data_IF_480961527440
#
_entry.id   IF_480961527440
#
_cell.length_a   1.000
_cell.length_b   1.000
_cell.length_c   1.000
_cell.angle_alpha   90.00
_cell.angle_beta   90.00
_cell.angle_gamma   90.00
#
_symmetry.space_group_name_H-M   'P 1'
#
loop_
_entity.id
_entity.type
_entity.pdbx_description
1 polymer ?
#
# COMPACT_ATOMS: atom_id res chain seq x y z
N UNK A 1 12.02 18.45 0.68
CA UNK A 1 12.80 18.53 0.55
C UNK A 1 13.62 17.22 -0.07
N UNK A 2 14.19 16.67 -1.06
CA UNK A 2 14.74 15.51 -1.69
C UNK A 2 15.35 15.25 -0.54
N UNK A 3 16.40 15.53 -0.16
CA UNK A 3 17.32 14.81 1.04
C UNK A 3 16.85 14.40 1.89
N UNK A 4 15.44 15.45 2.91
CA UNK A 4 14.83 14.49 3.90
C UNK A 4 13.97 13.51 3.88
N UNK A 5 13.44 13.05 2.98
CA UNK A 5 12.68 12.06 2.12
C UNK A 5 13.67 10.71 1.79
N UNK A 6 15.06 10.88 1.19
CA UNK A 6 15.95 10.16 1.35
C UNK A 6 16.70 9.46 2.58
N UNK A 7 16.56 10.26 3.83
CA UNK A 7 17.22 10.10 5.24
C UNK A 7 15.87 8.82 6.02
N UNK A 8 14.45 9.45 5.60
CA UNK A 8 13.81 8.40 6.18
C UNK A 8 13.47 7.01 5.35
N UNK A 9 13.91 7.05 4.07
CA UNK A 9 13.99 5.58 3.56
C UNK A 9 15.21 4.81 4.25
N UNK A 10 16.91 5.58 4.25
CA UNK A 10 17.80 4.97 4.57
C UNK A 10 17.66 4.46 6.25
N UNK A 11 16.69 5.37 7.21
CA UNK A 11 16.36 4.67 8.33
C UNK A 11 15.47 3.51 8.51
N UNK A 12 14.31 3.68 7.57
CA UNK A 12 13.79 2.31 7.12
C UNK A 12 14.58 1.11 6.76
N UNK A 13 15.39 1.34 5.93
CA UNK A 13 15.97 0.12 5.35
C UNK A 13 17.26 -0.14 5.94
N UNK A 14 17.93 0.69 7.06
CA UNK A 14 19.10 0.46 7.82
C UNK A 14 18.25 -0.74 9.13
N UNK A 15 17.06 -0.20 10.16
CA UNK A 15 16.31 -0.75 10.80
C UNK A 15 15.65 -2.60 10.11
N UNK A 16 15.37 -2.46 8.92
CA UNK A 16 15.23 -3.62 8.22
C UNK A 16 16.47 -4.59 8.38
N UNK A 17 17.71 -4.07 7.82
CA UNK A 17 18.89 -4.57 7.56
C UNK A 17 19.49 -5.21 8.74
N UNK A 18 19.26 -4.83 9.98
CA UNK A 18 19.53 -5.21 11.11
C UNK A 18 18.65 -5.60 11.43
N UNK A 19 17.32 -5.70 11.47
CA UNK A 19 16.37 -6.73 11.92
C UNK A 19 16.64 -7.90 11.36
N UNK A 20 17.26 -8.28 9.78
CA UNK A 20 17.85 -9.27 9.68
C UNK A 20 18.81 -9.88 9.93
N UNK A 21 20.11 -9.28 9.84
CA UNK A 21 21.28 -9.55 10.01
C UNK A 21 22.00 -9.49 11.43
N UNK A 22 21.58 -8.79 12.42
CA UNK A 22 21.34 -9.45 14.07
C UNK A 22 20.36 -10.01 14.07
N UNK A 23 19.36 -10.42 13.51
CA UNK A 23 18.41 -11.43 14.11
C UNK A 23 17.53 -10.51 15.52
N UNK A 24 17.86 -9.23 15.73
CA UNK A 24 16.96 -8.47 16.44
C UNK A 24 15.50 -8.16 15.73
N UNK A 25 14.76 -8.95 16.45
CA UNK A 25 13.26 -9.31 15.82
C UNK A 25 12.57 -7.70 16.05
N UNK A 26 12.13 -7.11 15.25
CA UNK A 26 11.61 -5.53 15.16
C UNK A 26 10.84 -5.87 14.24
N UNK A 27 9.64 -4.94 14.52
CA UNK A 27 8.67 -4.87 13.53
C UNK A 27 9.18 -3.48 12.89
N UNK A 28 8.32 -3.40 11.43
CA UNK A 28 8.54 -2.14 10.32
C UNK A 28 7.68 -1.82 9.93
N UNK A 29 7.54 -0.49 9.30
CA UNK A 29 6.46 -0.29 8.27
C UNK A 29 6.46 -0.81 7.29
N UNK A 30 5.20 -0.68 6.45
CA UNK A 30 4.87 -1.13 4.82
C UNK A 30 5.84 -0.07 3.85
N UNK A 31 6.93 -0.79 3.20
CA UNK A 31 7.26 0.60 2.50
C UNK A 31 6.26 0.53 1.19
N UNK A 32 5.91 1.18 0.30
CA UNK A 32 5.10 1.64 -0.52
C UNK A 32 5.69 2.65 -1.56
N UNK A 33 6.06 1.97 -2.71
CA UNK A 33 6.98 3.04 -3.78
C UNK A 33 6.21 3.16 -4.41
N UNK A 34 5.51 4.48 -5.26
CA UNK A 34 4.85 5.06 -5.81
C UNK A 34 5.41 5.55 -7.15
N UNK A 35 4.87 5.85 -7.97
CA UNK A 35 5.82 6.44 -9.05
C UNK A 35 5.17 5.20 -10.70
N UNK A 36 5.44 6.20 -11.90
CA UNK A 36 5.44 6.17 -13.36
C UNK A 36 5.98 4.89 -13.48
N UNK A 37 5.19 4.48 -14.55
CA UNK A 37 5.74 3.11 -14.80
C UNK A 37 7.17 3.06 -15.57
N UNK A 38 8.17 1.82 -15.26
CA UNK A 38 9.57 1.50 -16.08
C UNK A 38 9.92 2.80 -14.89
N UNK A 39 9.95 3.59 -13.82
CA UNK A 39 11.06 4.20 -12.69
C UNK A 39 12.04 3.38 -11.80
N UNK A 40 12.58 2.03 -12.10
CA UNK A 40 13.16 1.38 -11.01
C UNK A 40 12.67 0.88 -10.06
N UNK A 41 11.57 1.16 -9.81
CA UNK A 41 10.52 0.70 -8.37
C UNK A 41 11.07 -0.23 -8.09
N UNK A 42 10.58 -1.40 -9.00
CA UNK A 42 10.84 -2.98 -8.72
C UNK A 42 12.33 -3.15 -8.77
N UNK A 43 13.22 -2.32 -9.00
CA UNK A 43 14.61 -2.59 -9.33
C UNK A 43 15.12 -2.40 -7.78
N UNK A 44 14.80 -1.38 -7.56
CA UNK A 44 15.07 -0.76 -6.23
C UNK A 44 14.66 -2.01 -5.17
N UNK A 45 12.92 -2.33 -5.01
CA UNK A 45 12.53 -3.54 -4.11
C UNK A 45 13.48 -5.29 -4.09
N UNK A 46 13.61 -5.67 -5.63
CA UNK A 46 13.94 -6.67 -6.07
C UNK A 46 15.42 -6.86 -6.63
N UNK A 47 15.90 -5.96 -6.09
CA UNK A 47 17.10 -6.03 -6.45
C UNK A 47 18.52 -5.39 -5.29
N UNK A 48 17.80 -4.21 -4.85
CA UNK A 48 18.38 -3.65 -4.02
C UNK A 48 18.15 -3.90 -2.31
N UNK A 49 16.92 -3.92 -1.85
CA UNK A 49 16.45 -4.12 -0.55
C UNK A 49 16.31 -5.62 -0.55
N UNK A 50 15.75 -6.47 -1.29
CA UNK A 50 15.72 -7.46 -1.03
C UNK A 50 17.49 -8.59 -1.28
N UNK A 51 18.55 -8.13 -1.99
CA UNK A 51 19.50 -8.42 -2.10
C UNK A 51 20.31 -7.85 -0.81
N UNK A 52 19.78 -7.02 0.19
CA UNK A 52 20.73 -6.81 0.75
C UNK A 52 20.35 -7.99 2.43
N UNK A 53 18.97 -8.71 2.41
CA UNK A 53 18.28 -9.17 3.20
C UNK A 53 18.33 -10.76 2.69
N UNK A 54 18.88 -11.54 2.00
CA UNK A 54 18.56 -12.33 1.22
C UNK A 54 17.99 -13.01 0.38
N UNK A 55 17.31 -11.81 -0.57
CA UNK A 55 15.89 -12.27 -1.61
C UNK A 55 14.68 -11.71 -0.78
N UNK A 56 13.63 -12.23 -2.06
CA UNK A 56 12.28 -11.67 -1.79
C UNK A 56 11.25 -12.68 -2.26
N UNK A 57 10.27 -13.15 -1.81
CA UNK A 57 8.81 -13.56 -2.52
C UNK A 57 8.06 -12.64 -2.86
N UNK A 58 7.01 -13.27 -4.24
CA UNK A 58 6.07 -12.54 -4.65
C UNK A 58 4.72 -13.16 -3.54
N UNK A 59 4.44 -11.67 -2.44
CA UNK A 59 3.22 -11.69 -1.87
C UNK A 59 2.13 -11.53 -2.45
N UNK A 60 2.09 -11.05 -3.40
CA UNK A 60 0.67 -10.85 -4.70
C UNK A 60 -0.41 -11.64 -3.91
N UNK A 61 -0.47 -12.97 -4.60
CA UNK A 61 -1.79 -13.58 -4.17
C UNK A 61 -2.14 -13.99 -2.39
N UNK A 62 -0.98 -13.55 -1.58
CA UNK A 62 -1.34 -13.95 0.14
C UNK A 62 -1.83 -12.65 0.38
N UNK A 63 -1.29 -10.96 0.06
CA UNK A 63 -1.93 -10.23 0.74
C UNK A 63 -3.19 -9.73 0.11
N UNK A 64 -3.67 -10.33 -1.24
CA UNK A 64 -4.56 -10.04 -2.17
C UNK A 64 -5.81 -11.11 -1.71
N UNK A 65 -5.60 -12.35 -0.27
CA UNK A 65 -6.29 -12.77 0.04
C UNK A 65 -6.70 -14.19 -1.44
N UNK A 66 -6.18 -14.03 -2.27
CA UNK A 66 -6.65 -15.22 -3.38
C UNK A 66 -5.90 -16.88 -2.90
N UNK A 67 -4.84 -16.77 -2.02
CA UNK A 67 -4.37 -18.06 -1.25
C UNK A 67 -4.10 -17.88 0.12
N UNK A 68 -4.88 -18.83 1.08
CA UNK A 68 -4.19 -18.92 2.13
C UNK A 68 -3.23 -19.34 2.56
N UNK A 69 -2.48 -20.23 2.04
CA UNK A 69 -1.10 -20.58 2.20
C UNK A 69 -0.12 -19.62 1.82
N UNK A 70 0.83 -19.55 2.36
CA UNK A 70 2.18 -18.96 2.39
C UNK A 70 3.32 -19.42 2.78
N UNK A 71 3.45 -20.89 2.59
CA UNK A 71 4.83 -21.51 3.44
C UNK A 71 6.01 -20.92 2.73
N UNK A 72 5.66 -20.73 1.35
CA UNK A 72 7.38 -20.20 0.01
C UNK A 72 7.62 -18.75 1.53
N UNK A 73 6.76 -18.28 1.21
CA UNK A 73 6.78 -16.37 2.38
C UNK A 73 8.12 -16.97 3.81
N UNK A 74 7.55 -17.74 4.27
CA UNK A 74 8.57 -18.04 5.29
C UNK A 74 10.02 -17.98 4.79
N UNK A 75 10.24 -18.30 3.23
CA UNK A 75 11.67 -18.33 3.70
C UNK A 75 12.84 -17.21 3.28
N UNK A 76 11.78 -15.96 3.53
CA UNK A 76 12.49 -14.29 2.98
C UNK A 76 11.98 -13.36 4.14
N UNK A 77 12.64 -12.76 4.14
CA UNK A 77 12.26 -11.36 4.93
C UNK A 77 11.75 -10.19 4.32
N UNK A 78 11.97 -10.27 2.91
CA UNK A 78 11.09 -9.26 2.05
C UNK A 78 9.58 -10.01 1.45
N UNK A 79 8.34 -9.73 1.60
CA UNK A 79 7.57 -9.84 0.94
C UNK A 79 7.18 -8.55 0.02
N UNK A 80 7.21 -8.86 -1.68
CA UNK A 80 6.97 -7.78 -2.27
C UNK A 80 5.80 -8.35 -3.26
N UNK A 81 5.26 -7.11 -3.15
CA UNK A 81 4.14 -7.01 -4.24
C UNK A 81 4.54 -5.88 -5.35
N UNK A 82 4.82 -6.60 -6.09
CA UNK A 82 5.08 -5.80 -7.69
C UNK A 82 4.00 -5.67 -8.76
N UNK A 83 3.85 -4.74 -9.18
CA UNK A 83 2.56 -4.27 -10.68
C UNK A 83 1.50 -4.88 -10.44
N UNK A 84 0.42 -4.86 -9.23
CA UNK A 84 -0.75 -5.16 -9.18
C UNK A 84 -1.74 -5.26 -9.80
N UNK A 85 -1.69 -6.49 -11.09
CA UNK A 85 -2.74 -6.47 -11.82
C UNK A 85 -3.95 -6.88 -11.70
N UNK A 86 -4.77 -5.76 -12.14
CA UNK A 86 -6.33 -5.85 -12.17
C UNK A 86 -6.85 -5.57 -11.18
N UNK A 87 -8.38 -5.37 -11.10
CA UNK A 87 -9.46 -5.64 -10.89
C UNK A 87 -9.72 -5.94 -10.04
N UNK A 88 -9.11 -6.23 -8.80
CA UNK A 88 -9.42 -6.59 -7.69
C UNK A 88 -10.64 -5.75 -7.11
N UNK A 89 -11.55 -7.10 -6.74
CA UNK A 89 -12.80 -6.19 -6.30
C UNK A 89 -12.83 -5.56 -4.78
N UNK A 90 -13.70 -4.81 -4.50
CA UNK A 90 -13.56 -3.74 -3.74
C UNK A 90 -13.27 -5.11 -2.46
N UNK A 91 -14.17 -6.32 -2.33
CA UNK A 91 -13.53 -6.90 -1.09
C UNK A 91 -12.33 -6.99 -1.30
N UNK A 92 -11.34 -7.35 -2.11
CA UNK A 92 -10.28 -7.82 -2.20
C UNK A 92 -9.23 -6.93 -1.68
N UNK A 93 -9.33 -5.85 -2.34
CA UNK A 93 -8.93 -4.50 -1.66
C UNK A 93 -9.15 -4.11 0.04
N UNK A 94 -10.02 -4.88 0.73
CA UNK A 94 -10.34 -4.57 2.13
C UNK A 94 -9.57 -5.81 2.40
N UNK A 95 -9.58 -6.65 1.70
CA UNK A 95 -8.62 -8.06 2.21
C UNK A 95 -7.17 -7.96 2.30
N UNK A 96 -6.90 -6.96 1.39
CA UNK A 96 -5.07 -6.71 1.29
C UNK A 96 -4.68 -5.66 2.01
N UNK A 97 -5.76 -4.53 2.28
CA UNK A 97 -5.25 -3.61 2.99
C UNK A 97 -5.47 -4.04 4.49
N UNK A 98 -6.42 -5.12 5.15
CA UNK A 98 -6.50 -6.01 6.10
C UNK A 98 -4.82 -6.92 6.66
N UNK A 99 -4.45 -7.74 5.28
CA UNK A 99 -3.44 -8.28 5.78
C UNK A 99 -2.21 -7.72 5.63
N UNK A 100 -2.16 -6.52 5.14
CA UNK A 100 -0.94 -4.95 5.40
C UNK A 100 -0.74 -4.74 6.44
N UNK A 101 -1.83 -4.69 7.12
CA UNK A 101 -1.77 -4.02 8.70
C UNK A 101 -1.82 -5.37 9.32
N UNK A 102 -2.15 -6.27 9.54
CA UNK A 102 -1.56 -7.45 10.13
C UNK A 102 -0.30 -8.10 10.03
N UNK A 103 0.32 -7.92 8.90
CA UNK A 103 1.65 -8.51 8.43
C UNK A 103 2.65 -6.95 9.21
N UNK A 104 2.34 -6.41 9.53
CA UNK A 104 2.77 -4.82 10.16
C UNK A 104 2.66 -4.87 11.35
N UNK A 105 1.73 -5.07 11.93
CA UNK A 105 1.56 -4.82 13.27
C UNK A 105 1.80 -5.88 14.29
N UNK A 106 1.78 -7.26 13.52
CA UNK A 106 2.10 -8.38 14.55
C UNK A 106 3.60 -8.81 14.30
N UNK A 107 4.25 -9.22 15.77
CA UNK A 107 5.15 -9.39 15.92
C UNK A 107 5.66 -10.82 15.25
N UNK A 108 4.50 -11.61 14.87
CA UNK A 108 4.23 -13.03 14.62
C UNK A 108 3.64 -13.12 13.56
N UNK A 109 3.89 -14.25 12.90
CA UNK A 109 2.85 -14.27 11.14
C UNK A 109 2.87 -16.25 11.35
N UNK A 110 1.66 -16.34 10.92
CA UNK A 110 1.87 -17.82 10.91
C UNK A 110 1.37 -17.87 9.38
N UNK A 111 2.24 -19.44 9.36
CA UNK A 111 2.63 -20.12 7.60
C UNK A 111 2.08 -20.88 8.09
N UNK A 112 0.70 -21.36 6.70
CA UNK A 112 0.85 -22.42 6.15
C UNK A 112 1.01 -23.03 4.91
N UNK A 113 0.90 -24.10 5.00
CA UNK A 113 1.31 -24.97 3.79
C UNK A 113 0.35 -26.07 3.96
N UNK A 114 0.00 -26.37 2.54
CA UNK A 114 -1.07 -27.33 2.16
C UNK A 114 -1.10 -28.65 2.88
N UNK A 115 -2.27 -28.90 3.53
CA UNK A 115 -2.48 -30.35 4.36
C UNK A 115 -1.27 -30.12 5.73
N UNK A 116 -0.93 -29.08 6.05
CA UNK A 116 -0.56 -29.25 7.94
C UNK A 116 -0.61 -28.06 8.23
N UNK A 117 -0.61 -28.23 9.76
CA UNK A 117 -0.81 -27.30 10.68
C UNK A 117 -0.67 -25.99 10.51
N UNK A 118 -0.53 -24.71 10.50
CA UNK A 118 -0.33 -23.36 10.89
C UNK A 118 1.25 -23.26 11.12
N UNK A 119 2.20 -23.13 11.33
CA UNK A 119 2.89 -22.41 12.36
C UNK A 119 3.55 -20.73 12.47
N UNK A 120 3.29 -21.20 13.63
CA UNK A 120 3.28 -19.38 14.38
C UNK A 120 5.01 -19.16 14.72
N UNK A 121 5.45 -18.38 13.81
CA UNK A 121 6.92 -17.45 13.68
C UNK A 121 7.28 -16.59 14.14
N UNK A 122 8.43 -15.60 14.51
CA UNK A 122 8.41 -14.13 15.13
C UNK A 122 9.21 -13.87 13.43
N UNK A 123 8.75 -12.61 13.45
CA UNK A 123 8.27 -12.05 11.86
C UNK A 123 9.46 -10.66 12.32
N UNK A 124 10.46 -11.02 11.56
CA UNK A 124 10.94 -9.55 11.35
C UNK A 124 11.45 -9.08 10.24
N UNK A 125 10.47 -9.23 9.09
CA UNK A 125 10.34 -9.22 7.94
C UNK A 125 9.91 -7.90 7.77
N UNK A 126 9.22 -7.36 6.12
CA UNK A 126 8.50 -6.05 5.56
C UNK A 126 8.06 -6.74 4.06
N UNK A 127 6.72 -5.77 4.48
CA UNK A 127 6.25 -6.04 3.18
C UNK A 127 6.71 -4.33 2.10
N UNK A 128 7.04 -4.94 1.45
CA UNK A 128 7.22 -3.81 0.53
C UNK A 128 6.15 -3.92 -1.25
N UNK A 129 5.88 -2.51 -1.73
CA UNK A 129 4.25 -2.72 -2.71
C UNK A 129 5.19 -1.61 -3.49
N UNK A 130 5.15 -2.11 -4.45
CA UNK A 130 5.50 -1.34 -5.62
C UNK A 130 4.27 -0.79 -6.80
N UNK A 131 4.00 0.32 -6.80
CA UNK A 131 2.79 1.08 -7.12
C UNK A 131 2.97 1.88 -8.34
N UNK A 132 1.98 1.88 -9.47
CA UNK A 132 2.02 3.29 -10.05
C UNK A 132 1.15 4.04 -9.62
N UNK A 133 0.90 5.31 -10.18
CA UNK A 133 0.35 6.12 -9.81
C UNK A 133 -1.23 6.76 -10.13
N UNK A 134 -1.52 5.27 -10.80
CA UNK A 134 -3.15 4.73 -11.52
C UNK A 134 -4.03 4.21 -10.16
N UNK A 135 -5.53 5.10 -10.18
CA UNK A 135 -6.20 4.26 -9.04
C UNK A 135 -6.54 3.36 -8.65
N UNK A 136 -6.25 2.19 -9.32
CA UNK A 136 -6.17 0.89 -9.43
C UNK A 136 -5.11 0.53 -8.30
N UNK A 137 -3.99 1.03 -8.50
CA UNK A 137 -3.02 0.44 -8.09
C UNK A 137 -2.91 0.87 -6.37
N UNK A 138 -3.29 2.15 -6.45
CA UNK A 138 -3.38 2.78 -5.23
C UNK A 138 -4.69 2.34 -4.32
N UNK A 139 -5.32 1.40 -4.99
CA UNK A 139 -6.56 0.70 -3.94
C UNK A 139 -6.41 0.27 -3.00
N UNK A 140 -4.61 -0.73 -3.33
CA UNK A 140 -4.45 -1.61 -2.20
C UNK A 140 -3.50 -0.36 -0.94
N UNK A 141 -3.88 0.62 -1.10
CA UNK A 141 -3.03 0.97 -0.04
C UNK A 141 -3.92 1.29 1.11
N UNK A 142 -3.66 0.73 2.50
CA UNK A 142 -4.55 0.96 3.90
C UNK A 142 -4.90 2.47 3.53
N UNK A 143 -6.36 3.29 4.01
CA UNK A 143 -6.69 4.74 4.51
C UNK A 143 -5.69 4.91 5.77
N UNK A 144 -5.00 6.19 5.11
CA UNK A 144 -4.07 7.01 5.84
C UNK A 144 -4.46 7.76 7.05
N UNK A 145 -5.77 7.03 7.82
CA UNK A 145 -6.45 7.66 9.40
C UNK A 145 -4.98 7.72 10.15
N UNK A 146 -5.73 8.46 11.61
CA UNK A 146 -4.69 8.21 12.33
C UNK A 146 -3.95 6.78 12.76
N UNK A 147 -4.46 5.53 12.58
CA UNK A 147 -4.48 4.53 13.15
C UNK A 147 -3.81 3.68 12.25
N UNK A 148 -3.46 4.28 10.55
CA UNK A 148 -2.68 3.68 10.09
C UNK A 148 -1.30 3.85 9.43
N UNK A 149 -1.42 5.37 9.45
CA UNK A 149 -0.52 6.54 9.25
C UNK A 149 0.94 5.68 9.54
N UNK A 150 1.19 5.47 11.47
CA UNK A 150 2.24 5.10 11.90
C UNK A 150 2.80 3.54 10.95
N UNK A 151 2.05 2.92 10.30
CA UNK A 151 2.40 1.80 9.82
C UNK A 151 3.05 1.49 8.76
N UNK A 152 2.82 2.76 8.03
CA UNK A 152 3.20 3.13 6.29
C UNK A 152 4.41 3.98 6.17
N UNK A 153 5.53 3.79 5.05
CA UNK A 153 6.31 4.74 5.13
C UNK A 153 5.99 4.48 3.13
N UNK A 154 5.34 5.86 2.72
CA UNK A 154 5.07 6.08 1.43
C UNK A 154 5.52 7.14 0.82
N UNK A 155 6.31 6.55 -0.55
CA UNK A 155 7.32 7.39 -0.68
C UNK A 155 7.15 7.54 -2.51
N UNK A 156 7.36 8.84 -3.15
CA UNK A 156 7.29 9.05 -3.95
C UNK A 156 8.58 8.84 -5.23
N UNK A 157 8.42 7.57 -6.38
CA UNK A 157 9.47 7.69 -6.77
C UNK A 157 9.35 8.77 -8.31
N UNK A 158 10.94 9.34 -8.54
CA UNK A 158 10.99 10.87 -9.41
C UNK A 158 10.79 10.27 -10.79
N UNK A 159 9.78 11.03 -11.83
CA UNK A 159 10.04 10.65 -13.60
C UNK A 159 11.22 10.78 -13.89
N UNK A 160 12.24 11.46 -13.35
CA UNK A 160 13.37 11.52 -14.25
C UNK A 160 14.43 10.36 -13.12
N UNK A 161 14.32 9.41 -12.72
CA UNK A 161 15.27 8.34 -11.82
C UNK A 161 16.15 7.37 -12.97
N UNK A 162 14.96 7.43 -13.76
CA UNK A 162 15.40 6.18 -15.26
C UNK A 162 16.37 6.65 -16.48
N UNK A 163 16.40 8.19 -16.46
CA UNK A 163 17.10 8.74 -17.61
C UNK A 163 18.28 8.53 -17.34
N UNK A 164 19.12 8.47 -16.23
CA UNK A 164 20.27 8.36 -15.90
C UNK A 164 21.11 6.81 -15.35
N UNK A 165 20.40 5.96 -15.43
CA UNK A 165 20.48 4.43 -15.60
C UNK A 165 21.58 3.81 -16.81
N UNK A 166 22.57 3.28 -16.98
CA UNK A 166 23.12 2.67 -17.80
C UNK A 166 22.17 1.47 -18.46
N UNK A 167 22.88 0.54 -19.48
CA UNK A 167 21.94 -0.68 -19.66
C UNK A 167 21.95 -2.03 -18.42
N UNK A 168 20.65 -2.28 -18.67
CA UNK A 168 20.23 -3.26 -17.47
C UNK A 168 21.09 -4.29 -17.15
N UNK A 169 21.59 -5.03 -17.72
CA UNK A 169 22.70 -5.77 -17.19
C UNK A 169 24.44 -4.92 -16.69
N UNK A 170 24.56 -3.89 -16.96
CA UNK A 170 25.28 -3.35 -15.88
C UNK A 170 24.80 -2.72 -14.49
N UNK A 171 23.33 -2.14 -14.79
CA UNK A 171 22.92 -1.90 -13.32
C UNK A 171 23.11 -3.19 -12.33
N UNK A 172 22.18 -4.53 -13.24
CA UNK A 172 22.58 -5.44 -12.11
C UNK A 172 23.70 -5.75 -11.78
N UNK A 173 24.93 -6.08 -12.47
CA UNK A 173 26.59 -6.26 -12.21
C UNK A 173 27.00 -5.37 -11.20
N UNK A 174 26.47 -3.65 -11.40
CA UNK A 174 27.05 -2.84 -10.62
C UNK A 174 26.18 -3.20 -8.74
N UNK A 175 25.18 -3.50 -8.86
CA UNK A 175 23.96 -3.66 -7.90
C UNK A 175 24.98 -4.56 -7.00
N UNK A 176 25.13 -5.64 -7.60
CA UNK A 176 25.41 -7.08 -7.21
C UNK A 176 27.06 -6.55 -6.35
N UNK A 177 27.59 -6.06 -7.28
CA UNK A 177 28.98 -5.54 -6.56
C UNK A 177 28.84 -4.71 -5.42
N UNK A 178 27.85 -3.43 -5.63
CA UNK A 178 28.36 -2.50 -4.61
C UNK A 178 27.39 -2.87 -3.23
N UNK A 179 26.22 -3.83 -3.24
CA UNK A 179 25.46 -4.30 -2.44
C UNK A 179 26.33 -4.37 -0.87
N UNK A 180 27.13 -5.30 -0.60
CA UNK A 180 28.16 -5.04 0.16
C UNK A 180 28.30 -4.05 1.23
N UNK A 181 29.05 -2.50 0.38
CA UNK A 181 29.29 -1.78 0.91
C UNK A 181 27.88 -0.71 1.40
N UNK A 182 27.01 -0.94 0.61
CA UNK A 182 25.80 -0.43 1.32
C UNK A 182 25.05 -1.18 2.41
N UNK A 183 25.59 -2.22 2.56
CA UNK A 183 25.13 -2.87 3.95
C UNK A 183 26.00 -2.91 5.05
N UNK A 184 27.44 -2.59 4.74
CA UNK A 184 28.44 -1.70 5.75
C UNK A 184 28.21 -0.46 6.27
N UNK A 185 27.74 0.19 4.82
CA UNK A 185 27.81 1.94 5.41
C UNK A 185 26.28 2.07 5.95
N UNK A 186 25.20 1.13 5.49
CA UNK A 186 24.22 1.08 6.65
C UNK A 186 24.47 1.13 8.21
N UNK A 187 25.24 0.06 8.62
CA UNK A 187 25.68 -0.59 9.62
C UNK A 187 26.39 0.93 10.73
N UNK A 188 27.19 1.43 9.43
CA UNK A 188 27.94 2.77 10.12
C UNK A 188 27.07 4.13 9.81
N UNK A 189 26.22 4.33 9.50
CA UNK A 189 25.68 5.87 9.35
C UNK A 189 24.48 5.96 10.34
N UNK A 190 24.60 7.19 10.97
CA UNK A 190 23.52 7.44 11.96
C UNK A 190 22.37 8.35 11.18
N UNK A 191 21.57 7.28 11.19
CA UNK A 191 20.27 8.37 10.80
C UNK A 191 19.89 9.62 11.88
N UNK A 192 19.10 10.87 11.24
CA UNK A 192 18.86 12.01 11.83
C UNK A 192 18.28 11.42 12.98
N UNK A 193 18.53 12.71 14.55
CA UNK A 193 17.65 12.01 15.61
C UNK A 193 16.41 12.34 15.65
N UNK A 194 15.67 13.24 14.72
CA UNK A 194 14.18 13.88 14.47
C UNK A 194 13.50 12.75 13.89
N UNK A 195 14.26 11.89 12.80
CA UNK A 195 13.61 10.68 12.25
C UNK A 195 13.78 9.21 12.93
N UNK A 196 14.03 8.84 14.26
CA UNK A 196 14.29 8.16 14.90
C UNK A 196 13.20 8.34 16.48
N UNK A 197 12.21 7.30 16.36
CA UNK A 197 11.21 7.64 17.54
C UNK A 197 11.18 6.31 18.45
N UNK A 198 10.69 6.60 19.47
CA UNK A 198 10.75 5.53 20.54
C UNK A 198 9.13 4.45 20.06
N UNK A 199 8.95 3.33 19.92
CA UNK A 199 8.24 2.47 20.14
C UNK A 199 8.49 1.33 19.10
N UNK A 200 7.34 0.69 18.29
CA UNK A 200 7.54 -0.74 17.48
C UNK A 200 7.85 -0.72 16.70
N UNK A 201 8.30 0.77 15.57
CA UNK A 201 9.21 0.87 14.63
C UNK A 201 10.04 1.14 14.67
N UNK A 202 10.41 1.91 15.45
CA UNK A 202 11.61 3.15 15.80
C UNK A 202 12.12 3.78 14.72
N UNK A 203 11.31 4.09 13.81
CA UNK A 203 11.92 4.85 12.70
C UNK A 203 9.88 5.91 12.51
N UNK A 204 10.58 7.26 12.33
CA UNK A 204 8.96 7.89 12.23
C UNK A 204 8.84 7.72 10.70
N UNK A 205 6.93 7.83 10.41
CA UNK A 205 6.06 7.50 9.21
C UNK A 205 6.47 8.42 8.40
N UNK A 206 6.46 8.41 6.70
CA UNK A 206 7.17 8.96 5.66
C UNK A 206 5.97 8.97 5.00
N UNK A 207 5.16 9.85 4.75
CA UNK A 207 4.06 9.64 3.27
C UNK A 207 4.15 10.73 2.65
N UNK A 208 4.78 10.77 1.21
CA UNK A 208 4.62 11.95 0.88
C UNK A 208 3.17 12.52 0.33
N UNK A 209 3.01 13.92 0.32
CA UNK A 209 1.65 14.55 -0.02
C UNK A 209 0.71 14.75 -1.07
N UNK A 210 1.59 13.95 -2.28
CA UNK A 210 0.94 13.52 -3.59
C UNK A 210 0.12 12.45 -3.08
N UNK A 211 0.94 11.29 -2.69
CA UNK A 211 0.76 9.87 -2.80
C UNK A 211 -0.54 9.72 -1.25
N UNK A 212 -0.72 10.98 -0.48
CA UNK A 212 -1.64 10.89 0.69
C UNK A 212 -2.42 11.47 0.00
N UNK A 213 -2.76 12.33 -0.80
CA UNK A 213 -3.93 12.86 -1.85
C UNK A 213 -4.51 11.96 -2.42
N UNK A 214 -3.80 11.43 -3.59
CA UNK A 214 -4.07 10.08 -4.34
C UNK A 214 -4.89 9.06 -3.51
N UNK A 215 -3.86 8.49 -2.31
CA UNK A 215 -5.09 7.95 -2.49
C UNK A 215 -5.91 8.38 -1.36
N UNK A 216 -5.91 9.34 -0.41
CA UNK A 216 -7.49 9.59 -0.23
C UNK A 216 -8.65 9.93 -1.47
N UNK A 217 -8.68 10.72 -2.48
CA UNK A 217 -9.12 10.77 -3.59
C UNK A 217 -9.66 9.13 -4.22
N UNK A 218 -8.80 8.53 -4.04
CA UNK A 218 -9.53 7.07 -4.43
C UNK A 218 -10.18 6.44 -3.49
N UNK A 219 -9.92 6.40 -1.98
CA UNK A 219 -10.60 5.72 -1.08
C UNK A 219 -12.45 6.57 -1.15
N UNK A 220 -12.33 7.93 -1.36
CA UNK A 220 -13.65 8.41 -1.80
C UNK A 220 -14.41 8.02 -2.69
N UNK A 221 -13.21 8.34 -3.80
CA UNK A 221 -14.51 7.23 -4.86
C UNK A 221 -14.77 5.95 -4.85
N UNK A 222 -14.04 4.84 -3.87
CA UNK A 222 -14.56 3.77 -3.77
C UNK A 222 -15.69 3.70 -3.25
N UNK A 223 -15.53 4.42 -1.62
CA UNK A 223 -16.73 4.50 -1.06
C UNK A 223 -18.12 5.20 -1.41
N UNK A 224 -17.56 6.12 -2.46
CA UNK A 224 -19.14 6.78 -3.09
C UNK A 224 -19.60 5.71 -4.08
N UNK A 225 -18.62 5.06 -4.66
CA UNK A 225 -18.96 4.54 -5.96
C UNK A 225 -20.07 2.99 -5.22
N UNK A 226 -19.52 2.62 -4.09
CA UNK A 226 -20.38 1.03 -3.22
C UNK A 226 -21.36 1.80 -3.02
N UNK A 227 -21.28 2.91 -2.33
CA UNK A 227 -23.20 3.67 -1.54
C UNK A 227 -24.09 3.56 -2.55
N UNK A 228 -23.43 4.02 -4.06
CA UNK A 228 -24.26 4.22 -5.42
C UNK A 228 -24.62 2.83 -5.78
N UNK A 229 -23.85 1.99 -6.01
CA UNK A 229 -24.27 0.56 -6.15
C UNK A 229 -25.19 -0.01 -5.16
N UNK A 230 -25.25 0.06 -4.05
CA UNK A 230 -25.79 -0.69 -2.91
C UNK A 230 -27.13 0.18 -2.86
N UNK A 231 -27.11 1.49 -3.34
CA UNK A 231 -28.37 2.09 -3.61
C UNK A 231 -29.27 2.24 -4.99
N UNK A 232 -28.28 1.58 -5.97
CA UNK A 232 -29.28 1.37 -7.31
C UNK A 232 -29.76 -0.37 -6.83
N UNK A 233 -28.76 -0.96 -6.44
CA UNK A 233 -29.41 -2.56 -5.90
C UNK A 233 -30.79 -2.97 -5.28
N UNK A 234 -31.02 -1.63 -4.05
CA UNK A 234 -31.86 -1.59 -3.10
C UNK A 234 -33.68 -1.36 -3.97
N UNK A 235 -32.67 -0.17 -4.87
CA UNK A 235 -33.90 0.29 -5.73
C UNK A 235 -34.57 -0.51 -6.34
N UNK A 236 -33.98 -1.11 -7.24
CA UNK A 236 -34.00 -2.24 -8.18
C UNK A 236 -34.86 -3.71 -7.77
N UNK A 237 -34.39 -3.75 -6.11
CA UNK A 237 -35.01 -4.57 -5.26
C UNK A 237 -36.43 -4.50 -4.72
N UNK A 238 -37.07 -3.13 -4.86
CA UNK A 238 -38.34 -2.20 -4.69
C UNK A 238 -38.90 -2.12 -5.61
N UNK A 239 -38.63 -2.00 -6.65
CA UNK A 239 -39.31 -1.34 -8.24
C UNK A 239 -38.66 -1.39 -9.12
N UNK A 240 -38.31 -2.31 -10.25
CA UNK A 240 -37.93 -2.82 -11.36
C UNK A 240 -37.38 -1.71 -12.50
N UNK A 241 -37.36 0.02 -11.76
CA UNK A 241 -36.94 1.02 -12.29
C UNK A 241 -35.44 1.60 -12.10
N UNK A 242 -34.50 1.84 -12.96
CA UNK A 242 -33.26 2.21 -12.53
C UNK A 242 -33.55 3.36 -11.84
N UNK A 243 -32.75 3.55 -10.97
CA UNK A 243 -33.27 4.71 -9.87
C UNK A 243 -32.67 6.11 -10.18
N UNK A 244 -33.33 6.54 -10.64
CA UNK A 244 -32.63 8.55 -10.29
C UNK A 244 -32.46 9.10 -9.57
N UNK A 245 -31.88 9.80 -9.05
CA UNK A 245 -31.30 10.87 -7.95
C UNK A 245 -31.40 12.49 -8.24
N UNK A 246 -32.01 13.25 -7.92
CA UNK A 246 -32.10 14.48 -8.34
C UNK A 246 -31.80 15.73 -7.42
N UNK A 247 -30.88 16.16 -6.75
CA UNK A 247 -31.06 16.75 -5.41
C UNK A 247 -29.34 16.99 -5.49
N UNK A 248 -29.19 18.03 -4.51
CA UNK A 248 -28.15 18.87 -3.99
C UNK A 248 -27.35 18.27 -3.05
N UNK A 249 -25.48 18.46 -3.21
CA UNK A 249 -24.97 17.76 -2.37
C UNK A 249 -24.91 17.11 -1.12
N UNK A 250 -25.83 18.26 -0.05
CA UNK A 250 -25.79 18.04 1.00
C UNK A 250 -27.01 17.08 1.36
N UNK A 251 -27.93 16.95 0.42
CA UNK A 251 -29.53 16.30 0.26
C UNK A 251 -28.72 14.64 0.25
N UNK A 252 -27.63 14.51 -0.93
CA UNK A 252 -27.16 13.29 -1.41
C UNK A 252 -26.23 12.66 0.44
N UNK A 253 -25.60 13.49 1.05
CA UNK A 253 -25.10 13.15 2.12
C UNK A 253 -26.04 12.95 3.01
N UNK A 254 -27.15 13.36 2.91
CA UNK A 254 -28.35 13.00 4.23
C UNK A 254 -28.75 11.95 3.84
N UNK A 255 -29.43 11.36 2.36
CA UNK A 255 -28.84 9.88 2.07
C UNK A 255 -28.55 8.83 2.58
N UNK A 256 -27.31 9.22 1.77
CA UNK A 256 -25.78 8.42 2.11
C UNK A 256 -26.15 7.90 3.68
N UNK A 257 -26.45 9.08 4.80
CA UNK A 257 -26.08 8.96 6.23
C UNK A 257 -27.56 8.01 6.96
N UNK A 258 -28.26 8.04 6.13
CA UNK A 258 -29.52 7.50 6.56
C UNK A 258 -29.64 5.79 5.79
N UNK A 259 -29.26 5.82 4.56
CA UNK A 259 -28.51 4.48 4.33
C UNK A 259 -27.43 3.48 4.92
N UNK A 260 -26.70 4.27 5.88
CA UNK A 260 -25.76 4.16 6.60
C UNK A 260 -25.68 3.74 8.27
N UNK A 261 -27.27 3.85 8.69
CA UNK A 261 -27.52 3.95 10.15
C UNK A 261 -27.83 2.01 10.29
N UNK A 262 -27.75 1.20 9.22
CA UNK A 262 -27.41 0.00 9.92
C UNK A 262 -26.39 -1.20 9.75
N UNK A 263 -25.06 -0.24 9.45
CA UNK A 263 -23.79 -1.09 8.72
C UNK A 263 -23.01 0.17 9.55
N UNK A 264 -21.79 -0.90 10.30
CA UNK A 264 -20.65 0.68 11.38
C UNK A 264 -19.67 -0.09 9.69
N UNK A 265 -19.89 1.35 8.84
CA UNK A 265 -18.54 1.51 8.11
C UNK A 265 -18.40 3.21 8.80
N UNK A 266 -17.45 2.68 9.54
CA UNK A 266 -16.45 3.62 10.09
C UNK A 266 -15.82 4.93 9.07
N UNK A 267 -16.88 5.70 8.08
CA UNK A 267 -16.34 6.68 7.84
C UNK A 267 -16.99 7.41 7.91
N UNK A 268 -16.07 9.29 8.55
CA UNK A 268 -17.07 10.23 8.40
C UNK A 268 -17.22 11.12 6.99
N UNK A 269 -18.39 10.66 6.62
CA UNK A 269 -19.30 11.36 5.79
C UNK A 269 -18.98 12.81 5.41
N UNK A 270 -17.87 13.41 6.01
CA UNK A 270 -18.11 14.71 5.56
C UNK A 270 -18.22 15.60 4.24
N UNK A 271 -18.69 16.65 3.83
CA UNK A 271 -19.00 16.90 2.07
C UNK A 271 -17.95 16.97 1.76
N UNK A 272 -16.85 17.59 1.97
CA UNK A 272 -15.77 17.25 1.47
C UNK A 272 -15.01 15.94 1.04
N UNK A 273 -15.27 14.90 1.54
CA UNK A 273 -15.37 13.77 1.46
C UNK A 273 -16.40 13.14 0.05
N UNK A 274 -17.47 13.50 0.48
CA UNK A 274 -18.38 13.13 -0.28
C UNK A 274 -18.06 13.91 -1.84
N UNK A 275 -17.94 15.44 -2.01
CA UNK A 275 -17.78 16.19 -3.26
C UNK A 275 -16.49 15.08 -3.86
N UNK A 276 -15.47 15.09 -3.32
CA UNK A 276 -13.98 14.21 -3.50
C UNK A 276 -14.31 13.36 -4.48
N UNK A 277 -15.43 12.28 -4.12
CA UNK A 277 -15.87 10.96 -4.51
C UNK A 277 -16.55 11.03 -5.91
N UNK A 278 -17.33 12.17 -5.53
CA UNK A 278 -18.49 12.62 -6.75
C UNK A 278 -17.82 13.13 -7.63
N UNK A 279 -16.58 14.04 -7.63
CA UNK A 279 -15.81 14.46 -8.55
C UNK A 279 -14.98 13.41 -9.43
N UNK A 280 -14.40 13.19 -8.64
CA UNK A 280 -13.74 11.74 -9.02
C UNK A 280 -14.28 10.06 -10.00
N UNK A 281 -15.52 10.31 -9.56
CA UNK A 281 -16.68 9.63 -10.21
C UNK A 281 -16.94 10.29 -11.51
N UNK A 282 -17.13 11.35 -11.54
CA UNK A 282 -17.41 11.98 -12.76
C UNK A 282 -16.42 12.14 -13.98
N UNK A 283 -15.60 12.49 -13.47
CA UNK A 283 -13.98 12.32 -14.34
C UNK A 283 -13.88 10.48 -14.66
N UNK A 284 -13.62 10.07 -13.88
CA UNK A 284 -13.67 8.51 -14.60
C UNK A 284 -14.75 8.07 -15.56
N UNK A 285 -15.94 8.50 -15.38
CA UNK A 285 -17.34 8.27 -16.22
C UNK A 285 -16.70 9.44 -17.71
N UNK A 286 -16.42 10.08 -17.69
CA UNK A 286 -16.02 11.41 -19.30
C UNK A 286 -14.62 10.41 -19.60
N UNK A 287 -13.93 9.02 -19.24
CA UNK A 287 -12.68 8.61 -19.64
C UNK A 287 -13.06 6.94 -19.90
N UNK A 288 -14.29 6.43 -19.36
CA UNK A 288 -14.94 6.02 -19.72
C UNK A 288 -16.62 5.42 -20.12
N UNK A 289 -16.95 5.58 -21.40
CA UNK A 289 -17.95 5.55 -22.29
C UNK A 289 -19.54 4.61 -21.95
N UNK A 290 -18.69 3.67 -20.81
CA UNK A 290 -19.97 2.71 -20.20
C UNK A 290 -20.61 3.49 -19.18
N UNK A 291 -19.90 4.55 -18.58
CA UNK A 291 -20.91 5.32 -17.11
C UNK A 291 -20.99 6.35 -17.71
N UNK A 292 -22.18 7.02 -17.73
CA UNK A 292 -23.16 8.17 -17.41
C UNK A 292 -23.19 8.52 -16.29
N UNK A 293 -23.02 9.39 -15.56
CA UNK A 293 -23.38 9.98 -14.79
C UNK A 293 -24.36 10.34 -14.06
#
# INVERSE_FOLDING_TARGET
>A
TPVITVNYFYAWLKRFYEAVTERKMSQGQALILVGATSKGKSLLSNRVISGLVGGYADASDYLSGQTKFNKDLGRVAAWVIDDTTSAASFQDQRKATELIKRSVANPRVEYQAKYADALSVPWAGRVILSLNMDANSLSVIPALDSSNRDKLMALRVRDDARSKFPANSVVESTIKKELPYLGRWLLDWDPPEEIMVGGRFGVASFIDESVASAAYDNSSRSSIAELVEFFCKRCREQNDTLPEWRGTLTEFQVLLHEFNNGRSVGMSHNLEFVRRGMASLEEAGKNNTHVRP
#
